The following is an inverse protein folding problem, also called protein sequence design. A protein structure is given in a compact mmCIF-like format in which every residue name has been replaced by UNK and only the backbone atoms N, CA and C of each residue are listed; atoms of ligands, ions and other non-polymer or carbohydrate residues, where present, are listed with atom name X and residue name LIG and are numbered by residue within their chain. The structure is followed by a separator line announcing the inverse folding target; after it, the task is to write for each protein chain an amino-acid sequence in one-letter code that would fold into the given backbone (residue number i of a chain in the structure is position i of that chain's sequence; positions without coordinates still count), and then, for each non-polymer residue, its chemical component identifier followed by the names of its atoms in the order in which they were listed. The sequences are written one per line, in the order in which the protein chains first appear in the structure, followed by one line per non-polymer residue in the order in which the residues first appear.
data_IF_415528931136
#
_entry.id   IF_415528931136
#
_cell.length_a   1.000
_cell.length_b   1.000
_cell.length_c   1.000
_cell.angle_alpha   90.00
_cell.angle_beta   90.00
_cell.angle_gamma   90.00
#
_symmetry.space_group_name_H-M   'P 1'
#
loop_
_entity.id
_entity.type
_entity.pdbx_description
1 polymer ?
#
# COMPACT_ATOMS: atom_id res chain seq x y z
N UNK A 1 -28.70 32.57 3.11
CA UNK A 1 -27.62 32.31 1.86
C UNK A 1 -26.52 32.91 2.36
N UNK A 2 -25.42 32.38 2.21
CA UNK A 2 -24.23 32.70 1.95
C UNK A 2 -23.64 32.42 0.27
N UNK A 3 -23.67 33.88 -0.20
CA UNK A 3 -23.34 34.34 -1.31
C UNK A 3 -21.60 34.02 -1.88
N UNK A 4 -20.80 33.76 -1.12
CA UNK A 4 -19.22 33.64 -1.42
C UNK A 4 -18.64 32.50 -0.78
N UNK A 5 -18.42 32.29 -1.46
CA UNK A 5 -17.11 30.92 -1.33
C UNK A 5 -15.81 31.04 0.19
N UNK A 6 -15.51 32.76 -0.33
CA UNK A 6 -14.48 32.93 0.69
C UNK A 6 -15.27 33.19 2.28
N UNK A 7 -16.51 33.56 2.43
CA UNK A 7 -17.37 33.47 3.66
C UNK A 7 -17.78 31.96 4.09
N UNK A 8 -18.07 31.26 2.86
CA UNK A 8 -18.21 29.54 3.68
C UNK A 8 -17.19 29.35 4.23
N UNK A 9 -16.14 29.27 3.65
CA UNK A 9 -14.49 28.81 3.93
C UNK A 9 -14.31 29.55 5.57
N UNK A 10 -14.61 30.92 5.71
CA UNK A 10 -14.61 31.54 6.93
C UNK A 10 -15.36 30.80 8.34
N UNK A 11 -16.59 30.45 7.71
CA UNK A 11 -17.58 29.83 8.32
C UNK A 11 -17.09 28.41 8.44
N UNK A 12 -16.21 27.33 8.17
CA UNK A 12 -15.51 25.67 7.87
C UNK A 12 -15.03 26.22 8.90
N UNK A 13 -13.83 27.43 8.68
CA UNK A 13 -12.65 27.42 9.47
C UNK A 13 -12.90 27.49 11.43
N UNK A 14 -13.93 27.89 11.22
CA UNK A 14 -14.89 28.55 12.46
C UNK A 14 -15.48 27.37 12.93
N UNK A 15 -16.10 26.32 12.21
CA UNK A 15 -16.66 24.78 12.67
C UNK A 15 -15.28 23.99 12.80
N UNK A 16 -14.64 23.97 11.85
CA UNK A 16 -13.24 23.02 12.26
C UNK A 16 -12.78 23.75 13.48
N UNK A 17 -12.49 24.69 14.18
CA UNK A 17 -11.80 25.30 16.10
C UNK A 17 -12.82 24.77 16.17
N UNK A 18 -14.50 24.60 16.80
CA UNK A 18 -15.27 24.10 17.63
C UNK A 18 -15.19 22.80 17.82
N UNK A 19 -14.87 22.02 16.52
CA UNK A 19 -14.32 20.78 16.24
C UNK A 19 -13.37 20.46 17.11
N UNK A 20 -12.48 21.17 16.95
CA UNK A 20 -11.13 20.84 17.63
C UNK A 20 -11.17 21.17 18.99
N UNK A 21 -11.79 22.30 19.57
CA UNK A 21 -12.01 22.12 20.76
C UNK A 21 -12.68 20.91 21.49
N UNK A 22 -14.27 20.26 21.31
CA UNK A 22 -14.81 19.55 21.50
C UNK A 22 -13.80 18.04 21.09
N UNK A 23 -12.94 17.83 20.53
CA UNK A 23 -12.49 16.82 20.01
C UNK A 23 -11.02 16.86 21.27
N UNK A 24 -10.58 18.31 21.97
CA UNK A 24 -9.65 18.03 23.04
C UNK A 24 -10.38 17.89 23.95
N UNK A 25 -11.54 18.26 23.94
CA UNK A 25 -12.23 17.69 25.74
C UNK A 25 -12.24 16.26 25.72
N UNK A 26 -12.42 15.61 24.52
CA UNK A 26 -11.88 13.64 24.75
C UNK A 26 -10.87 13.49 24.37
N UNK A 27 -9.93 13.89 24.67
CA UNK A 27 -8.51 13.65 24.24
C UNK A 27 -8.61 12.45 23.00
N UNK A 28 -8.96 13.68 21.66
CA UNK A 28 -9.12 13.02 20.52
C UNK A 28 -8.28 13.82 19.83
N UNK A 29 -8.46 13.16 18.43
CA UNK A 29 -8.05 13.91 17.35
C UNK A 29 -8.82 13.56 16.10
N UNK A 30 -9.06 13.95 15.00
CA UNK A 30 -9.86 13.87 13.86
C UNK A 30 -8.86 13.19 12.87
N UNK A 31 -9.19 11.88 12.17
CA UNK A 31 -8.81 10.97 10.79
C UNK A 31 -9.03 11.60 9.54
N UNK A 32 -10.84 11.45 9.43
CA UNK A 32 -11.52 12.31 8.38
C UNK A 32 -12.28 13.20 8.98
N UNK A 33 -12.85 13.94 7.77
CA UNK A 33 -13.19 15.26 8.33
C UNK A 33 -14.52 15.42 6.40
N UNK A 34 -15.61 15.54 6.66
CA UNK A 34 -16.23 15.46 5.94
C UNK A 34 -17.43 17.18 5.83
N UNK A 35 -17.65 18.09 4.87
CA UNK A 35 -17.42 18.82 5.13
C UNK A 35 -18.96 18.96 3.32
N UNK A 36 -20.01 19.38 3.74
CA UNK A 36 -20.95 19.38 3.37
C UNK A 36 -21.37 20.81 3.05
N UNK A 37 -21.43 21.50 1.79
CA UNK A 37 -21.95 22.67 1.40
C UNK A 37 -23.77 22.21 0.76
N UNK A 38 -24.46 22.77 1.43
CA UNK A 38 -25.60 23.12 0.58
C UNK A 38 -26.28 24.11 0.09
N UNK A 39 -26.44 23.95 -1.63
CA UNK A 39 -26.45 24.71 -2.44
C UNK A 39 -28.39 25.57 -2.11
N UNK A 40 -28.74 26.86 -2.15
CA UNK A 40 -29.89 27.37 -2.15
C UNK A 40 -31.21 26.44 -3.20
N UNK A 41 -30.31 26.03 -4.44
CA UNK A 41 -31.21 25.35 -5.38
C UNK A 41 -31.22 23.84 -5.54
N UNK A 42 -30.47 23.50 -4.20
CA UNK A 42 -31.14 22.01 -3.50
C UNK A 42 -29.74 20.81 -4.02
N UNK A 43 -28.56 21.53 -4.85
CA UNK A 43 -27.43 20.57 -4.75
C UNK A 43 -26.81 20.94 -3.68
N UNK A 44 -25.74 19.40 -3.60
CA UNK A 44 -24.87 19.28 -2.09
C UNK A 44 -23.51 19.30 -2.82
N UNK A 45 -22.36 19.79 -2.30
CA UNK A 45 -21.08 20.14 -2.46
C UNK A 45 -20.80 18.97 -1.67
N UNK A 46 -20.25 17.75 -1.28
CA UNK A 46 -19.47 16.90 -0.46
C UNK A 46 -17.80 16.87 -0.41
N UNK A 47 -17.00 17.42 0.52
CA UNK A 47 -15.75 17.62 0.50
C UNK A 47 -15.24 16.30 1.22
N UNK A 48 -14.30 15.63 1.37
CA UNK A 48 -13.74 14.68 2.29
C UNK A 48 -12.36 15.03 2.38
N UNK A 49 -11.80 15.25 3.43
CA UNK A 49 -10.27 15.29 3.63
C UNK A 49 -9.97 14.19 4.56
N UNK A 50 -8.63 13.74 4.87
CA UNK A 50 -8.51 12.59 5.39
C UNK A 50 -6.82 12.70 6.19
N UNK A 51 -7.22 12.34 7.20
CA UNK A 51 -5.21 12.87 7.66
C UNK A 51 -4.50 11.36 8.43
N UNK A 52 -3.01 11.67 8.25
CA UNK A 52 -2.44 9.81 8.52
C UNK A 52 -2.27 9.78 10.25
N UNK A 53 -2.35 11.17 11.00
CA UNK A 53 -2.30 11.41 11.88
C UNK A 53 -3.66 11.87 12.97
N UNK A 54 -4.14 11.49 14.24
CA UNK A 54 -4.85 12.66 14.67
C UNK A 54 -4.88 14.30 14.75
N UNK A 55 -5.45 14.67 14.05
CA UNK A 55 -5.53 16.32 13.96
C UNK A 55 -6.94 17.10 14.60
N UNK A 56 -6.21 18.24 15.09
CA UNK A 56 -7.55 18.74 15.75
C UNK A 56 -7.58 20.54 15.76
N UNK A 57 -6.16 20.81 15.18
CA UNK A 57 -5.62 22.15 14.58
C UNK A 57 -6.77 22.69 13.23
N UNK A 58 -6.97 23.50 13.20
CA UNK A 58 -8.19 24.16 12.56
C UNK A 58 -7.22 24.73 11.12
N UNK A 59 -6.24 25.57 11.26
CA UNK A 59 -5.13 25.96 10.63
C UNK A 59 -5.09 24.58 9.65
N UNK A 60 -4.51 23.25 10.06
CA UNK A 60 -3.89 22.21 9.37
C UNK A 60 -4.90 21.52 8.91
N UNK A 61 -6.43 21.90 9.30
CA UNK A 61 -7.32 20.94 8.83
C UNK A 61 -7.41 21.71 7.32
N UNK A 62 -8.34 22.75 7.55
CA UNK A 62 -8.35 24.12 6.69
C UNK A 62 -7.58 24.06 5.44
N UNK A 63 -5.98 24.27 5.68
CA UNK A 63 -4.52 23.93 4.39
C UNK A 63 -5.40 22.56 3.68
N UNK A 64 -5.77 21.48 4.32
CA UNK A 64 -5.82 20.14 3.45
C UNK A 64 -7.55 20.58 2.69
N UNK A 65 -8.70 21.04 3.35
CA UNK A 65 -9.72 21.38 2.75
C UNK A 65 -9.56 22.70 1.19
N UNK A 66 -8.28 23.57 1.68
CA UNK A 66 -8.43 24.16 -0.21
C UNK A 66 -7.42 23.46 -0.55
N UNK A 67 -6.60 22.48 -0.71
CA UNK A 67 -5.88 21.83 -1.31
C UNK A 67 -6.80 20.38 -2.22
N UNK A 68 -7.98 20.51 -1.56
CA UNK A 68 -9.09 19.52 -2.22
C UNK A 68 -9.70 20.17 -2.46
N UNK A 69 -10.36 21.49 -2.32
CA UNK A 69 -11.16 22.68 -3.69
C UNK A 69 -10.25 23.26 -5.09
N UNK A 70 -9.02 22.75 -4.67
CA UNK A 70 -7.43 23.38 -6.04
C UNK A 70 -7.67 21.96 -6.75
N UNK A 71 -7.75 20.74 -6.04
CA UNK A 71 -7.89 19.62 -6.90
C UNK A 71 -9.52 19.47 -7.84
N UNK A 72 -10.02 20.22 -7.60
CA UNK A 72 -11.43 20.28 -8.28
C UNK A 72 -11.57 20.18 -9.32
N UNK A 73 -12.16 19.44 -10.78
CA UNK A 73 -12.49 19.95 -12.01
C UNK A 73 -13.28 20.97 -12.24
N UNK A 74 -14.55 20.93 -11.44
CA UNK A 74 -15.39 22.13 -11.11
C UNK A 74 -15.00 22.62 -10.08
N UNK A 75 -15.46 24.30 -9.92
CA UNK A 75 -14.83 24.57 -8.94
C UNK A 75 -16.25 24.93 -7.71
N UNK A 76 -15.80 24.79 -6.46
CA UNK A 76 -17.00 25.16 -5.66
C UNK A 76 -17.97 26.15 -5.83
N UNK A 77 -18.73 26.36 -6.78
CA UNK A 77 -19.51 27.61 -6.90
C UNK A 77 -20.98 27.94 -6.05
N UNK A 78 -20.77 28.45 -5.74
CA UNK A 78 -21.78 28.88 -4.30
C UNK A 78 -23.04 29.28 -5.02
N UNK A 79 -23.47 29.59 -6.72
CA UNK A 79 -24.86 29.93 -7.13
C UNK A 79 -25.35 31.53 -6.60
N UNK A 80 -26.42 31.01 -5.79
CA UNK A 80 -27.48 31.83 -5.62
C UNK A 80 -26.60 31.92 -3.71
N UNK A 81 -26.18 30.88 -3.34
CA UNK A 81 -25.26 30.96 -2.22
C UNK A 81 -25.71 29.39 -1.68
N UNK A 82 -25.13 29.21 -0.20
CA UNK A 82 -25.24 28.10 0.81
C UNK A 82 -25.75 28.65 1.52
N UNK A 83 -27.27 27.70 1.74
CA UNK A 83 -28.25 27.51 3.04
C UNK A 83 -27.64 27.40 4.14
N UNK A 84 -26.73 26.24 4.33
CA UNK A 84 -26.29 25.55 5.04
C UNK A 84 -24.82 24.95 4.94
N UNK A 85 -24.18 24.62 5.95
CA UNK A 85 -23.13 23.92 5.99
C UNK A 85 -23.09 23.12 6.72
N UNK A 86 -21.91 21.88 6.72
CA UNK A 86 -22.18 20.82 8.08
C UNK A 86 -20.52 20.35 7.90
N UNK A 87 -19.86 20.71 8.84
CA UNK A 87 -18.93 19.38 9.36
C UNK A 87 -19.19 18.47 9.94
N UNK A 88 -18.46 16.78 9.61
CA UNK A 88 -18.42 15.87 10.45
C UNK A 88 -17.02 15.45 10.52
N UNK A 89 -17.02 15.29 11.58
CA UNK A 89 -15.47 14.44 11.60
C UNK A 89 -16.26 12.91 12.34
N UNK A 90 -16.00 11.83 10.87
CA UNK A 90 -16.92 10.23 11.36
C UNK A 90 -15.94 9.58 11.51
N UNK A 91 -14.71 9.79 11.92
CA UNK A 91 -13.26 9.15 12.23
C UNK A 91 -12.43 9.78 13.17
N UNK A 92 -12.56 9.84 14.29
CA UNK A 92 -11.77 10.25 15.45
C UNK A 92 -10.44 9.26 16.20
N UNK A 93 -9.29 9.34 16.24
CA UNK A 93 -8.79 8.82 17.22
C UNK A 93 -7.84 8.99 18.56
N UNK A 94 -7.49 8.58 19.43
CA UNK A 94 -6.90 8.97 20.48
C UNK A 94 -5.61 9.90 20.40
N UNK A 95 -5.39 11.09 20.83
CA UNK A 95 -4.64 11.93 20.24
C UNK A 95 -3.98 12.67 21.99
N UNK A 96 -2.35 12.33 22.18
CA UNK A 96 -2.61 12.65 23.34
C UNK A 96 -1.99 13.94 23.40
N UNK A 97 -1.81 14.24 24.58
CA UNK A 97 -1.46 16.25 24.59
C UNK A 97 -0.17 16.15 24.59
N UNK A 98 0.63 16.93 23.46
CA UNK A 98 1.75 15.89 23.17
C UNK A 98 2.50 17.48 24.14
N UNK A 99 3.26 16.75 25.28
CA UNK A 99 4.61 17.87 25.38
C UNK A 99 5.56 18.22 24.84
N UNK A 100 6.12 18.85 24.40
CA UNK A 100 7.15 19.44 23.77
C UNK A 100 8.04 18.96 24.44
N UNK A 101 8.88 17.47 24.25
CA UNK A 101 9.88 17.18 24.46
C UNK A 101 10.98 17.75 24.34
N UNK A 102 12.08 18.01 25.37
CA UNK A 102 13.23 18.87 25.06
C UNK A 102 14.11 18.81 24.12
N UNK A 103 14.17 17.59 23.55
CA UNK A 103 14.65 16.90 21.86
C UNK A 103 13.67 16.89 20.97
N UNK A 104 12.70 18.06 20.39
CA UNK A 104 11.75 18.30 19.75
C UNK A 104 12.12 17.86 17.93
N UNK A 105 12.63 17.24 18.26
CA UNK A 105 13.64 16.88 16.45
C UNK A 105 12.95 15.88 15.79
N UNK A 106 12.78 15.10 16.37
CA UNK A 106 12.50 13.72 15.95
C UNK A 106 10.64 13.49 15.58
N UNK A 107 9.80 13.86 16.70
CA UNK A 107 8.38 14.26 17.03
C UNK A 107 8.12 15.23 16.00
N UNK A 108 9.03 16.43 15.49
CA UNK A 108 8.07 17.23 14.46
C UNK A 108 8.56 16.97 13.29
N UNK A 109 10.02 15.92 13.16
CA UNK A 109 10.21 15.55 12.10
C UNK A 109 9.12 14.39 11.33
N UNK A 110 8.42 13.47 11.78
CA UNK A 110 7.19 12.57 11.73
C UNK A 110 5.94 13.33 11.49
N UNK A 111 5.90 14.32 12.13
CA UNK A 111 4.79 15.16 12.04
C UNK A 111 4.81 15.78 10.81
N UNK A 112 5.95 16.67 10.57
CA UNK A 112 5.99 16.56 9.10
C UNK A 112 6.05 15.99 7.91
N UNK A 113 6.50 14.79 8.05
CA UNK A 113 6.25 13.93 6.85
C UNK A 113 4.63 13.31 7.25
N UNK A 114 4.22 13.40 8.35
CA UNK A 114 2.55 13.33 7.97
C UNK A 114 2.01 14.14 7.14
N UNK A 115 2.28 15.07 7.60
CA UNK A 115 1.52 16.47 6.86
C UNK A 115 1.98 16.39 5.48
N UNK A 116 2.97 15.92 5.18
CA UNK A 116 3.26 16.09 3.65
C UNK A 116 2.50 14.98 3.05
N UNK A 117 2.76 13.62 3.95
CA UNK A 117 1.87 12.05 2.82
C UNK A 117 0.01 12.79 3.01
N UNK A 118 -0.38 13.89 4.08
CA UNK A 118 -1.65 14.43 3.86
C UNK A 118 -2.00 15.04 2.75
N UNK A 119 -1.12 15.90 2.56
CA UNK A 119 -1.22 16.84 1.09
C UNK A 119 -0.90 16.07 -0.41
N UNK A 120 -0.39 15.25 -0.43
CA UNK A 120 0.10 14.53 -1.46
C UNK A 120 -1.15 13.41 -1.55
N UNK A 121 -1.24 13.23 -0.63
CA UNK A 121 -2.70 11.85 -0.72
C UNK A 121 -3.84 12.75 -0.91
N UNK A 122 -4.26 13.82 -0.88
CA UNK A 122 -5.64 14.75 -1.07
C UNK A 122 -5.43 15.54 -2.87
N UNK A 123 -3.90 15.33 -3.06
CA UNK A 123 -3.91 16.10 -4.25
C UNK A 123 -3.70 14.75 -5.50
N UNK A 124 -3.08 13.63 -5.23
CA UNK A 124 -3.17 12.41 -6.03
C UNK A 124 -3.70 11.73 -6.16
N UNK A 125 -4.82 11.75 -4.79
CA UNK A 125 -5.77 10.94 -4.47
C UNK A 125 -5.17 9.41 -3.72
N UNK A 126 -5.98 9.47 -2.49
CA UNK A 126 -5.47 7.86 -1.35
C UNK A 126 -5.11 7.32 -1.75
N UNK A 127 -5.02 6.24 -2.53
CA UNK A 127 -4.48 5.20 -3.16
C UNK A 127 -2.84 5.21 -4.27
N UNK A 128 -2.70 6.52 -4.35
CA UNK A 128 -1.22 6.87 -5.47
C UNK A 128 -0.18 6.92 -4.45
N UNK A 129 -0.27 7.56 -3.08
CA UNK A 129 0.62 7.33 -2.15
C UNK A 129 0.35 6.22 -1.16
N UNK A 130 1.08 5.36 -1.53
CA UNK A 130 1.69 3.62 -0.97
C UNK A 130 2.95 4.37 -0.05
N UNK A 131 2.84 3.06 1.05
CA UNK A 131 3.96 2.87 1.73
C UNK A 131 3.84 1.15 2.02
N UNK A 132 5.58 0.60 1.31
CA UNK A 132 5.71 -1.00 1.75
C UNK A 132 5.25 -0.88 3.26
N UNK A 133 4.46 -2.15 3.48
CA UNK A 133 4.67 -2.86 4.80
C UNK A 133 4.76 -4.12 4.53
N UNK A 134 6.07 -4.38 5.94
CA UNK A 134 6.19 -6.05 5.34
C UNK A 134 5.37 -6.79 6.31
N UNK A 135 4.93 -8.10 5.85
CA UNK A 135 4.11 -9.10 6.74
C UNK A 135 4.71 -10.01 6.63
N UNK A 136 4.22 -10.89 7.94
CA UNK A 136 4.78 -12.12 8.06
C UNK A 136 3.71 -13.29 7.41
N UNK A 137 4.32 -13.49 6.14
CA UNK A 137 3.73 -14.09 5.05
C UNK A 137 5.50 -14.42 3.91
N UNK A 138 5.35 -16.27 4.32
CA UNK A 138 6.86 -16.81 3.17
C UNK A 138 6.40 -16.66 1.98
N UNK A 139 5.00 -16.19 1.27
CA UNK A 139 4.43 -16.25 -0.05
C UNK A 139 4.93 -14.93 -0.59
N UNK A 140 5.80 -14.78 -1.87
CA UNK A 140 6.70 -13.80 -2.01
C UNK A 140 5.50 -12.71 -2.75
N UNK A 141 4.42 -12.75 -3.25
CA UNK A 141 3.67 -11.98 -3.36
C UNK A 141 2.80 -10.95 -2.51
N UNK A 142 3.12 -11.58 -0.94
CA UNK A 142 2.44 -11.38 0.39
C UNK A 142 3.24 -11.32 1.32
N UNK A 143 4.92 -11.12 1.14
CA UNK A 143 5.72 -10.49 1.72
C UNK A 143 5.69 -9.49 2.23
N UNK A 144 4.88 -8.36 1.37
CA UNK A 144 4.84 -6.87 1.78
C UNK A 144 3.82 -6.74 0.71
N UNK A 145 2.91 -5.93 1.18
CA UNK A 145 1.96 -4.85 0.35
C UNK A 145 2.48 -3.38 0.39
N UNK A 146 2.03 -2.86 -0.89
CA UNK A 146 1.74 -1.64 -1.06
C UNK A 146 0.34 -1.05 -0.34
N UNK A 147 0.16 -0.27 0.90
CA UNK A 147 -0.75 -0.18 1.41
C UNK A 147 -0.92 1.69 1.08
N UNK A 148 -2.28 2.48 1.27
CA UNK A 148 -1.80 3.71 1.48
C UNK A 148 -1.30 4.17 2.40
N UNK A 149 -0.50 4.95 2.25
CA UNK A 149 0.26 5.57 3.55
C UNK A 149 -0.58 6.16 4.09
N UNK A 150 -1.45 7.03 4.07
CA UNK A 150 -2.41 7.57 4.87
C UNK A 150 -3.05 7.12 5.55
N UNK A 151 -3.09 5.73 5.83
CA UNK A 151 -3.42 4.37 6.92
C UNK A 151 -2.54 4.05 7.54
N UNK A 152 -1.32 4.33 7.51
CA UNK A 152 0.15 3.31 8.30
C UNK A 152 -0.16 4.12 9.42
N UNK A 153 -0.22 3.15 10.50
CA UNK A 153 -0.26 4.46 11.73
C UNK A 153 1.39 4.16 12.31
N UNK A 154 1.81 3.48 12.23
CA UNK A 154 3.33 2.94 12.96
C UNK A 154 4.47 2.24 11.84
N UNK A 155 5.72 2.63 11.82
CA UNK A 155 6.55 1.96 11.06
C UNK A 155 6.62 0.66 11.69
N UNK A 156 6.00 -0.57 10.85
CA UNK A 156 6.06 -2.05 10.83
C UNK A 156 7.82 -1.88 11.05
N UNK A 157 8.21 -2.28 12.23
CA UNK A 157 10.51 -2.98 12.08
C UNK A 157 10.28 -3.90 10.83
N UNK A 158 11.14 -3.34 9.88
CA UNK A 158 11.30 -4.31 8.29
C UNK A 158 12.51 -5.54 9.43
N UNK A 159 11.95 -7.03 9.09
CA UNK A 159 12.43 -7.58 9.95
C UNK A 159 13.98 -7.64 9.62
N UNK A 160 15.02 -6.81 10.29
CA UNK A 160 16.28 -6.98 10.15
C UNK A 160 16.24 -8.52 9.34
N UNK A 161 16.80 -8.46 7.94
CA UNK A 161 16.66 -9.31 7.35
C UNK A 161 17.83 -10.27 7.92
N UNK A 162 17.52 -11.90 8.43
CA UNK A 162 18.36 -12.50 8.70
C UNK A 162 19.54 -12.61 8.34
N UNK A 163 20.56 -12.63 9.04
CA UNK A 163 22.19 -12.70 8.67
C UNK A 163 22.41 -12.34 7.54
N UNK A 164 22.73 -10.80 6.81
CA UNK A 164 22.91 -11.28 5.25
C UNK A 164 24.18 -12.12 5.05
N UNK A 165 23.92 -13.26 4.57
CA UNK A 165 24.54 -14.02 4.01
C UNK A 165 25.94 -13.25 3.26
N UNK A 166 26.92 -13.24 3.97
CA UNK A 166 28.30 -13.13 3.72
C UNK A 166 28.68 -11.21 3.38
N UNK A 167 28.90 -10.71 3.48
CA UNK A 167 29.30 -9.28 2.77
C UNK A 167 29.90 -9.58 0.90
N UNK A 168 28.78 -9.52 0.46
CA UNK A 168 28.66 -9.91 -0.91
C UNK A 168 28.00 -10.96 -1.34
N UNK A 169 27.61 -11.76 -0.90
CA UNK A 169 26.09 -12.98 -0.89
C UNK A 169 25.28 -12.38 -1.84
N UNK A 170 24.91 -12.89 -2.72
CA UNK A 170 23.77 -12.63 -3.82
C UNK A 170 22.38 -12.45 -2.83
N UNK A 171 21.10 -11.16 -3.48
CA UNK A 171 19.83 -11.63 -2.76
C UNK A 171 18.92 -12.59 -3.16
N UNK A 172 18.86 -13.29 -1.86
CA UNK A 172 17.78 -14.92 -1.98
C UNK A 172 16.87 -14.30 -2.90
N UNK A 173 16.17 -13.43 -3.07
CA UNK A 173 14.90 -13.03 -3.93
C UNK A 173 14.89 -11.62 -4.74
N UNK A 174 14.48 -11.79 -5.93
CA UNK A 174 14.73 -10.52 -6.87
C UNK A 174 13.44 -9.46 -6.05
N UNK A 175 14.04 -7.94 -6.24
CA UNK A 175 14.02 -6.85 -5.95
C UNK A 175 12.82 -6.63 -6.85
N UNK A 176 12.64 -6.60 -8.33
CA UNK A 176 11.34 -6.85 -9.15
C UNK A 176 10.33 -8.48 -9.42
N UNK A 177 9.30 -8.36 -8.73
CA UNK A 177 8.30 -9.41 -8.81
C UNK A 177 7.80 -9.08 -9.90
N UNK A 178 7.04 -9.83 -10.78
CA UNK A 178 5.91 -10.06 -11.62
C UNK A 178 4.68 -10.23 -10.93
N UNK A 179 3.33 -9.50 -10.81
CA UNK A 179 2.26 -9.98 -10.45
C UNK A 179 1.27 -9.77 -11.02
N UNK A 180 0.33 -10.60 -11.69
CA UNK A 180 0.78 -11.77 -11.53
C UNK A 180 2.16 -12.66 -12.36
N UNK A 181 2.09 -13.52 -12.06
CA UNK A 181 3.76 -14.33 -12.64
C UNK A 181 3.63 -14.30 -13.97
N UNK A 182 4.65 -14.77 -14.92
CA UNK A 182 4.60 -14.50 -16.39
C UNK A 182 4.89 -16.17 -16.55
N UNK A 183 3.81 -16.80 -17.43
CA UNK A 183 4.14 -17.96 -17.98
C UNK A 183 5.46 -18.04 -19.04
N UNK A 184 6.03 -19.39 -18.37
CA UNK A 184 7.06 -19.75 -19.45
C UNK A 184 7.10 -20.76 -20.30
N UNK A 185 7.07 -21.32 -21.59
CA UNK A 185 7.22 -22.39 -22.12
C UNK A 185 8.17 -23.14 -21.90
N UNK A 186 8.10 -24.41 -21.75
CA UNK A 186 9.66 -25.21 -21.19
C UNK A 186 9.44 -26.66 -22.52
N UNK A 187 10.98 -26.16 -23.03
CA UNK A 187 11.30 -26.70 -23.70
C UNK A 187 11.75 -28.22 -24.03
N UNK A 188 12.50 -27.96 -22.88
CA UNK A 188 13.28 -29.71 -21.79
C UNK A 188 13.06 -29.46 -20.50
N UNK A 189 11.96 -30.45 -20.09
CA UNK A 189 11.93 -30.60 -18.76
C UNK A 189 13.10 -31.84 -18.22
N UNK A 190 13.39 -31.40 -17.25
CA UNK A 190 14.48 -32.23 -15.88
C UNK A 190 13.65 -32.61 -14.66
N UNK A 191 13.55 -34.17 -14.56
CA UNK A 191 12.97 -34.35 -13.55
C UNK A 191 13.16 -33.33 -12.32
N UNK A 192 14.60 -33.65 -12.04
CA UNK A 192 14.98 -32.72 -10.76
C UNK A 192 15.30 -31.29 -10.82
N UNK A 193 15.15 -30.65 -11.78
CA UNK A 193 15.45 -29.25 -11.85
C UNK A 193 15.05 -28.31 -12.78
N UNK A 194 15.40 -27.23 -12.84
CA UNK A 194 14.59 -26.37 -13.98
C UNK A 194 14.80 -26.98 -15.53
N UNK A 195 13.87 -26.02 -15.81
CA UNK A 195 14.51 -26.47 -17.49
C UNK A 195 15.59 -26.18 -17.87
N UNK A 196 16.45 -26.42 -18.96
CA UNK A 196 17.35 -26.25 -19.85
C UNK A 196 17.09 -24.76 -20.79
N UNK A 197 16.20 -25.12 -21.43
CA UNK A 197 15.91 -24.22 -22.36
C UNK A 197 14.17 -23.29 -22.20
N UNK A 198 14.17 -22.57 -21.99
CA UNK A 198 12.48 -21.99 -22.17
C UNK A 198 12.20 -20.97 -23.20
N UNK A 199 11.31 -20.51 -23.28
CA UNK A 199 10.63 -19.24 -24.26
C UNK A 199 10.17 -18.31 -23.44
N UNK A 200 10.50 -17.16 -23.45
CA UNK A 200 9.45 -16.30 -22.53
C UNK A 200 9.46 -14.67 -23.41
N UNK A 201 8.23 -14.29 -23.56
CA UNK A 201 8.33 -13.33 -24.42
C UNK A 201 8.60 -13.30 -25.91
N UNK A 202 8.37 -14.90 -26.31
CA UNK A 202 9.20 -15.23 -27.72
C UNK A 202 10.54 -15.10 -27.86
N UNK A 203 11.36 -14.48 -26.58
CA UNK A 203 13.03 -15.26 -26.88
C UNK A 203 12.68 -16.48 -26.38
N UNK A 204 14.37 -16.69 -26.66
CA UNK A 204 14.59 -18.25 -26.33
C UNK A 204 15.46 -17.81 -25.72
N UNK A 205 15.64 -18.57 -24.32
CA UNK A 205 16.54 -18.88 -22.94
C UNK A 205 17.48 -20.20 -22.49
N UNK A 206 18.55 -19.96 -22.60
CA UNK A 206 19.30 -21.00 -22.09
C UNK A 206 20.18 -20.96 -20.93
N UNK A 207 19.59 -21.79 -19.91
CA UNK A 207 19.99 -22.04 -18.60
C UNK A 207 21.40 -22.25 -18.43
N UNK A 208 22.19 -21.61 -18.16
CA UNK A 208 23.59 -22.52 -17.64
C UNK A 208 24.28 -22.87 -16.65
N UNK A 209 23.66 -21.72 -15.31
CA UNK A 209 23.54 -22.19 -13.89
C UNK A 209 22.34 -22.18 -13.54
N UNK A 210 22.33 -22.84 -12.75
CA UNK A 210 20.74 -22.41 -11.30
C UNK A 210 21.34 -23.45 -9.94
N UNK A 211 20.57 -22.38 -9.04
CA UNK A 211 20.56 -22.70 -7.65
C UNK A 211 19.07 -22.90 -7.07
N UNK A 212 18.65 -23.84 -6.48
CA UNK A 212 17.68 -24.21 -5.57
C UNK A 212 17.19 -26.06 -5.60
N UNK A 213 16.30 -26.37 -5.03
CA UNK A 213 14.76 -25.73 -4.98
C UNK A 213 14.38 -24.99 -3.66
N UNK A 214 14.16 -23.53 -3.98
CA UNK A 214 13.37 -22.92 -2.20
C UNK A 214 12.05 -23.01 -2.66
N UNK A 215 11.42 -24.54 -1.55
CA UNK A 215 10.24 -24.81 -1.45
C UNK A 215 9.72 -23.77 -0.94
N UNK A 216 8.38 -23.77 -1.20
CA UNK A 216 7.49 -22.66 -0.83
C UNK A 216 6.02 -23.31 -1.05
N UNK A 217 5.54 -24.12 0.09
CA UNK A 217 4.34 -24.47 0.24
C UNK A 217 3.27 -23.62 0.55
N UNK A 218 1.73 -23.75 0.43
CA UNK A 218 0.98 -22.64 0.57
C UNK A 218 0.89 -22.48 2.19
N UNK A 219 -0.12 -21.52 2.30
CA UNK A 219 0.07 -21.24 3.91
C UNK A 219 -1.30 -22.22 3.98
N UNK A 220 -0.51 -23.42 4.81
CA UNK A 220 -1.58 -24.65 5.81
C UNK A 220 -2.61 -23.63 6.41
N UNK A 221 -2.34 -22.54 7.44
CA UNK A 221 -3.95 -22.00 7.87
C UNK A 221 -4.97 -21.59 7.13
N UNK A 222 -4.90 -20.96 5.70
CA UNK A 222 -5.26 -20.49 5.27
C UNK A 222 -6.67 -21.36 4.31
N UNK A 223 -6.22 -22.81 4.79
CA UNK A 223 -7.04 -23.81 3.76
C UNK A 223 -8.19 -24.01 4.85
N UNK A 224 -9.75 -23.65 4.06
CA UNK A 224 -11.08 -24.33 4.43
C UNK A 224 -10.92 -25.40 5.40
N UNK A 225 -11.14 -25.92 6.66
CA UNK A 225 -11.69 -27.17 7.68
C UNK A 225 -9.95 -28.03 7.58
N UNK A 226 -9.03 -27.11 7.81
CA UNK A 226 -7.99 -27.91 7.86
C UNK A 226 -7.54 -29.29 7.07
N UNK A 227 -8.01 -29.10 5.95
CA UNK A 227 -8.22 -29.81 4.78
C UNK A 227 -6.20 -30.19 4.39
N UNK A 228 -6.05 -31.60 4.76
CA UNK A 228 -5.04 -32.09 3.79
C UNK A 228 -5.41 -32.15 2.64
N UNK A 229 -5.60 -31.82 1.53
CA UNK A 229 -5.63 -32.66 0.30
C UNK A 229 -5.51 -31.28 -0.85
N UNK A 230 -4.78 -31.46 -1.60
CA UNK A 230 -4.95 -30.81 -2.99
C UNK A 230 -5.66 -29.77 -3.74
N UNK A 231 -6.97 -28.92 -3.34
CA UNK A 231 -8.09 -28.31 -3.84
C UNK A 231 -8.16 -26.96 -3.11
N UNK A 232 -8.08 -26.74 -1.65
CA UNK A 232 -8.54 -26.23 -0.44
C UNK A 232 -7.30 -25.07 -0.43
N UNK A 233 -5.96 -25.49 -0.21
CA UNK A 233 -4.65 -24.87 -0.36
C UNK A 233 -3.81 -24.06 -1.22
N UNK A 234 -3.52 -24.61 -2.39
CA UNK A 234 -3.34 -24.12 -3.36
C UNK A 234 -1.67 -25.51 -3.86
N UNK A 235 -1.26 -24.91 -4.64
CA UNK A 235 -0.25 -26.11 -4.82
C UNK A 235 1.50 -25.80 -4.51
N UNK A 236 2.63 -26.22 -4.23
CA UNK A 236 3.29 -26.50 -3.93
C UNK A 236 4.21 -25.37 -5.07
N UNK A 237 5.03 -24.49 -4.17
CA UNK A 237 5.83 -23.94 -5.61
C UNK A 237 8.04 -23.84 -5.62
N UNK A 238 8.06 -25.08 -6.01
CA UNK A 238 9.65 -24.99 -6.18
C UNK A 238 10.23 -23.98 -7.48
N UNK A 239 11.32 -23.32 -6.17
CA UNK A 239 11.41 -21.70 -6.94
C UNK A 239 12.90 -22.36 -7.08
N UNK A 240 13.42 -21.85 -8.41
CA UNK A 240 15.34 -21.68 -8.87
C UNK A 240 15.77 -19.88 -9.18
N UNK A 241 16.50 -20.13 -9.06
CA UNK A 241 17.47 -19.00 -9.59
C UNK A 241 18.12 -19.56 -10.25
N UNK A 242 17.63 -18.72 -11.75
CA UNK A 242 18.86 -19.36 -12.60
C UNK A 242 19.43 -18.65 -13.69
N UNK A 243 20.23 -18.51 -13.92
CA UNK A 243 21.40 -17.76 -14.86
C UNK A 243 21.17 -18.17 -16.13
N UNK A 244 21.34 -17.21 -17.48
CA UNK A 244 21.32 -17.54 -18.69
C UNK A 244 23.00 -17.61 -19.02
N UNK A 245 22.82 -18.05 -20.99
CA UNK A 245 23.92 -17.74 -21.41
C UNK A 245 24.45 -16.29 -22.09
N UNK A 246 23.34 -15.44 -21.38
CA UNK A 246 23.67 -14.04 -21.60
C UNK A 246 24.07 -13.43 -20.40
N UNK A 247 23.91 -13.96 -18.94
CA UNK A 247 24.32 -13.72 -17.64
C UNK A 247 23.47 -12.62 -17.51
N UNK A 248 22.40 -12.85 -17.33
CA UNK A 248 21.21 -12.43 -17.33
C UNK A 248 20.43 -13.30 -16.07
N UNK A 249 20.17 -12.92 -14.80
CA UNK A 249 19.35 -13.84 -13.92
C UNK A 249 17.54 -13.70 -13.42
N UNK A 250 17.15 -14.86 -13.93
CA UNK A 250 16.16 -15.22 -13.15
C UNK A 250 15.11 -15.70 -11.94
N UNK A 251 14.24 -15.71 -11.33
CA UNK A 251 13.22 -16.43 -10.67
C UNK A 251 12.79 -16.76 -10.99
N UNK A 252 12.27 -18.54 -11.44
CA UNK A 252 11.27 -19.09 -11.74
C UNK A 252 10.71 -19.76 -10.94
N UNK A 253 9.78 -20.06 -11.08
CA UNK A 253 9.42 -21.72 -9.86
C UNK A 253 8.30 -22.94 -10.77
N UNK A 254 8.44 -23.61 -10.72
CA UNK A 254 7.57 -24.75 -10.99
C UNK A 254 6.09 -24.98 -10.03
N UNK A 255 4.90 -24.86 -10.61
CA UNK A 255 3.76 -25.03 -10.09
C UNK A 255 3.50 -26.37 -9.53
N UNK A 256 3.60 -26.75 -8.50
CA UNK A 256 3.24 -28.27 -8.37
C UNK A 256 4.27 -29.38 -8.40
N UNK A 257 4.01 -30.09 -7.29
CA UNK A 257 5.25 -31.29 -7.21
C UNK A 257 5.18 -32.12 -8.19
N UNK A 258 6.25 -32.40 -9.32
CA UNK A 258 5.68 -33.64 -10.70
C UNK A 258 5.27 -34.76 -9.85
N UNK A 259 4.83 -35.12 -10.47
CA UNK A 259 4.08 -36.79 -9.73
C UNK A 259 3.27 -36.79 -8.87
N UNK A 260 3.43 -35.69 -7.80
CA UNK A 260 2.76 -35.69 -6.57
C UNK A 260 1.41 -34.78 -6.53
N UNK A 261 1.91 -33.54 -6.76
CA UNK A 261 0.88 -32.81 -7.11
C UNK A 261 0.13 -32.17 -8.53
N UNK A 262 1.19 -32.88 -9.42
CA UNK A 262 1.11 -32.44 -11.05
C UNK A 262 1.50 -33.06 -12.14
N UNK A 263 0.62 -33.69 -13.49
CA UNK A 263 1.53 -34.77 -14.01
C UNK A 263 1.99 -33.93 -15.26
N UNK A 264 2.07 -32.64 -15.51
CA UNK A 264 2.53 -31.48 -16.15
C UNK A 264 2.58 -30.40 -15.66
N UNK A 265 3.18 -29.74 -14.44
CA UNK A 265 3.44 -28.83 -13.85
C UNK A 265 3.53 -27.57 -14.80
N UNK A 266 3.00 -26.36 -14.24
CA UNK A 266 3.12 -24.78 -15.46
C UNK A 266 4.49 -24.21 -14.86
N UNK A 267 5.15 -23.83 -15.28
CA UNK A 267 6.39 -23.07 -15.15
C UNK A 267 6.25 -21.48 -15.61
N UNK A 268 6.82 -20.58 -14.42
CA UNK A 268 6.57 -19.34 -14.58
C UNK A 268 7.89 -18.33 -14.28
N UNK A 269 7.88 -17.34 -15.19
CA UNK A 269 9.18 -16.27 -14.18
C UNK A 269 7.86 -15.53 -13.45
N UNK A 270 8.91 -15.67 -11.81
CA UNK A 270 8.20 -14.73 -10.94
C UNK A 270 9.25 -13.10 -10.79
N UNK A 271 10.75 -13.47 -11.23
CA UNK A 271 11.12 -11.94 -11.13
C UNK A 271 12.26 -11.99 -11.47
N UNK A 272 12.91 -10.62 -11.33
CA UNK A 272 13.83 -10.61 -12.27
C UNK A 272 15.42 -10.21 -11.14
N UNK A 273 16.53 -10.60 -11.19
CA UNK A 273 17.73 -10.21 -10.26
C UNK A 273 18.49 -8.40 -10.91
N UNK A 274 18.89 -7.76 -10.34
CA UNK A 274 19.41 -6.66 -10.75
C UNK A 274 20.77 -7.00 -11.18
#
# INVERSE_FOLDING_TARGET
PVGSTAYALAAVEEMAAEAGERLRERSEGGRRFELLFFRTDGLAFPLRVETSLPVRDAPAIMRLVQERIDSLSDPLDPGFGFDMLRLAVPQAEPMAATQLALEGGEARREEAVAALIDRLSVRAGRNRIQRLEPRDSHIPEQAQLALPAIEVRTPSSWPRQGEPGEPGDPPMRPIHLFDPPQPIEVVAQVPDGPPHHFRWRRAAHEVTRYEGPERIAPEWWKAKDGALEGESAGMTRDYYRIEDARGRRYWIFRHGLYGAEARHPAWYIHGLFA
#
